data_IF_264537713925
#
_entry.id   IF_264537713925
#
_cell.length_a   1.000
_cell.length_b   1.000
_cell.length_c   1.000
_cell.angle_alpha   90.00
_cell.angle_beta   90.00
_cell.angle_gamma   90.00
#
_symmetry.space_group_name_H-M   'P 1'
#
loop_
_entity.id
_entity.type
_entity.pdbx_description
1 polymer ?
#
# COMPACT_ATOMS: atom_id res chain seq x y z
N UNK A 1 -10.18 1.09 3.85
CA UNK A 1 -9.08 1.78 5.01
C UNK A 1 -9.85 2.45 6.24
N UNK A 2 -9.51 1.91 7.11
CA UNK A 2 -10.14 2.78 8.59
C UNK A 2 -8.53 3.44 9.00
N UNK A 3 -9.19 5.10 8.85
CA UNK A 3 -7.59 5.77 9.09
C UNK A 3 -7.88 6.34 10.80
N UNK A 4 -6.26 6.31 11.55
CA UNK A 4 -6.06 6.79 12.74
C UNK A 4 -6.80 7.80 13.30
N UNK A 5 -7.68 8.29 14.10
CA UNK A 5 -7.59 7.10 15.44
C UNK A 5 -8.89 6.11 15.26
N UNK A 6 -8.93 5.90 14.29
CA UNK A 6 -10.42 5.09 14.20
C UNK A 6 -10.19 3.46 13.99
N UNK A 7 -10.97 2.63 14.39
CA UNK A 7 -10.93 1.37 14.28
C UNK A 7 -11.95 1.21 13.47
N UNK A 8 -12.09 -0.61 13.38
CA UNK A 8 -13.32 -1.07 13.34
C UNK A 8 -14.53 -1.70 14.12
N UNK A 9 -13.80 -1.40 15.68
CA UNK A 9 -14.24 -1.33 16.63
C UNK A 9 -14.72 -0.25 17.83
N UNK A 10 -16.16 -0.18 18.40
CA UNK A 10 -16.33 1.04 19.63
C UNK A 10 -15.24 0.93 20.75
N UNK A 11 -15.10 2.11 20.99
CA UNK A 11 -13.89 2.57 22.31
C UNK A 11 -12.64 2.13 21.93
N UNK A 12 -12.22 1.65 21.00
CA UNK A 12 -10.53 1.18 20.78
C UNK A 12 -10.36 2.14 19.59
N UNK A 13 -8.73 2.68 19.52
CA UNK A 13 -8.61 3.74 19.15
C UNK A 13 -7.00 3.56 18.85
N UNK A 14 -6.67 3.56 17.48
CA UNK A 14 -5.16 3.66 16.75
C UNK A 14 -4.45 5.05 17.56
N UNK A 15 -3.51 4.86 17.89
CA UNK A 15 -2.85 6.01 18.04
C UNK A 15 -1.88 6.85 16.90
N UNK A 16 -2.67 8.06 16.62
CA UNK A 16 -2.21 8.98 15.52
C UNK A 16 -0.68 9.10 15.09
N UNK A 17 -0.15 9.10 13.78
CA UNK A 17 1.11 9.07 13.74
C UNK A 17 2.00 10.39 14.34
N UNK A 18 3.56 10.32 14.82
CA UNK A 18 3.78 11.53 15.31
C UNK A 18 2.99 11.54 16.65
N UNK A 19 2.65 11.05 17.56
CA UNK A 19 2.10 11.26 18.78
C UNK A 19 2.34 10.12 19.79
N UNK A 20 2.61 10.77 20.75
CA UNK A 20 2.92 9.39 21.93
C UNK A 20 1.98 9.29 23.29
N UNK A 21 1.86 8.58 24.01
CA UNK A 21 0.82 8.52 25.56
C UNK A 21 2.09 8.05 26.53
N UNK A 22 1.92 9.02 27.28
CA UNK A 22 2.28 8.91 28.20
C UNK A 22 1.21 8.38 29.39
N UNK A 23 1.31 7.28 30.18
CA UNK A 23 0.32 6.75 31.18
C UNK A 23 1.55 6.83 32.66
N UNK A 24 0.67 7.75 33.64
CA UNK A 24 1.67 7.93 35.09
C UNK A 24 1.32 6.91 35.89
N UNK A 25 1.35 6.76 37.18
CA UNK A 25 1.56 5.46 38.04
C UNK A 25 0.09 5.54 38.44
N UNK A 26 -0.63 6.20 38.27
CA UNK A 26 -2.56 6.56 38.65
C UNK A 26 -3.27 6.15 37.30
N UNK A 27 -2.47 5.60 36.37
CA UNK A 27 -2.98 5.61 35.19
C UNK A 27 -3.58 6.80 34.35
N UNK A 28 -3.39 7.97 34.71
CA UNK A 28 -3.32 8.88 34.02
C UNK A 28 -2.69 9.19 32.81
N UNK A 29 -3.50 9.22 31.33
CA UNK A 29 -3.27 9.04 30.57
C UNK A 29 -2.91 10.90 29.83
N UNK A 30 -1.64 10.83 29.11
CA UNK A 30 -1.73 12.04 28.44
C UNK A 30 -1.06 11.90 27.09
N UNK A 31 -1.79 11.97 26.06
CA UNK A 31 -1.01 12.23 24.40
C UNK A 31 -0.10 13.29 24.50
N UNK A 32 0.87 12.99 23.34
CA UNK A 32 1.66 14.64 22.95
C UNK A 32 2.05 14.04 21.70
N UNK A 33 1.40 14.93 20.63
CA UNK A 33 2.20 14.81 18.99
C UNK A 33 4.06 15.80 19.46
N UNK A 34 4.53 14.99 18.92
CA UNK A 34 6.18 15.12 18.65
C UNK A 34 6.39 15.50 17.28
N UNK A 35 5.86 15.22 16.34
CA UNK A 35 6.45 15.21 15.01
C UNK A 35 5.02 15.61 14.34
N UNK A 36 5.16 16.52 12.98
CA UNK A 36 4.29 16.89 12.24
C UNK A 36 4.74 16.98 11.22
N UNK A 37 4.39 16.56 10.34
CA UNK A 37 4.90 17.85 8.79
C UNK A 37 4.00 18.65 8.03
N UNK A 38 2.74 19.01 8.52
CA UNK A 38 1.73 19.69 8.20
C UNK A 38 2.15 21.36 8.00
N UNK A 39 3.21 21.78 8.73
CA UNK A 39 3.78 23.31 8.90
C UNK A 39 5.07 23.53 8.14
N UNK A 40 5.40 22.40 7.38
CA UNK A 40 6.86 22.26 6.30
C UNK A 40 6.89 23.47 5.35
N UNK A 41 7.51 24.26 5.01
CA UNK A 41 7.37 25.78 4.21
C UNK A 41 7.59 24.48 2.78
N UNK A 42 7.32 25.53 1.69
CA UNK A 42 7.83 24.97 0.12
C UNK A 42 8.57 26.08 0.32
N UNK A 43 10.09 25.45 -0.39
CA UNK A 43 11.32 25.93 -0.43
C UNK A 43 11.69 26.53 -1.76
N UNK A 44 12.40 27.46 -2.18
CA UNK A 44 12.74 27.35 -3.62
C UNK A 44 14.37 27.04 -3.43
N UNK A 45 14.83 26.41 -4.90
CA UNK A 45 15.79 25.72 -5.07
C UNK A 45 16.51 27.00 -6.13
N UNK A 46 17.62 26.64 -6.07
CA UNK A 46 18.11 27.63 -7.87
C UNK A 46 18.60 26.77 -8.33
N UNK A 47 18.46 25.46 -8.75
CA UNK A 47 18.59 24.72 -10.13
C UNK A 47 17.82 22.88 -9.58
N UNK A 48 17.55 22.36 -10.44
CA UNK A 48 17.12 21.17 -10.58
C UNK A 48 18.35 20.05 -10.33
N UNK A 49 19.80 20.31 -10.22
CA UNK A 49 20.47 19.65 -9.77
C UNK A 49 20.91 19.65 -8.52
N UNK A 50 20.70 20.95 -7.87
CA UNK A 50 20.74 20.75 -6.79
C UNK A 50 19.89 20.19 -5.68
N UNK A 51 18.43 20.35 -6.10
CA UNK A 51 16.61 18.99 -5.95
C UNK A 51 17.99 17.39 -6.12
N UNK A 52 18.00 17.60 -7.37
CA UNK A 52 18.68 15.88 -7.28
C UNK A 52 19.57 15.07 -6.47
N UNK A 53 20.63 16.34 -6.34
CA UNK A 53 21.53 16.05 -5.36
C UNK A 53 21.40 15.39 -3.47
N UNK A 54 20.51 16.36 -3.26
CA UNK A 54 20.00 16.31 -2.12
C UNK A 54 18.82 15.41 -2.14
N UNK A 55 18.16 14.97 -3.49
CA UNK A 55 17.35 13.63 -3.22
C UNK A 55 18.13 12.19 -3.05
N UNK A 56 19.43 12.17 -3.89
CA UNK A 56 20.70 11.17 -3.60
C UNK A 56 21.35 11.26 -2.56
N UNK A 57 21.56 11.80 -1.68
CA UNK A 57 22.05 11.91 -0.89
C UNK A 57 21.65 11.58 0.36
N UNK A 58 19.67 12.39 0.65
CA UNK A 58 19.24 11.49 1.58
C UNK A 58 18.72 10.33 1.39
N UNK A 59 18.27 9.46 0.19
CA UNK A 59 17.84 8.33 -0.16
C UNK A 59 18.84 7.37 0.27
N UNK A 60 20.39 7.84 -0.33
CA UNK A 60 21.50 6.76 -0.11
C UNK A 60 21.90 6.73 1.31
N UNK A 61 21.65 7.95 2.00
CA UNK A 61 21.63 7.59 3.54
C UNK A 61 20.54 7.01 4.27
N UNK A 62 19.47 7.00 3.94
CA UNK A 62 18.12 6.17 4.45
C UNK A 62 18.42 4.72 3.67
N UNK A 63 18.64 4.09 2.88
CA UNK A 63 19.09 3.24 2.26
C UNK A 63 20.52 2.28 3.43
N UNK A 64 21.32 3.43 3.82
CA UNK A 64 22.44 3.26 4.59
C UNK A 64 22.06 2.68 5.86
N UNK A 65 21.38 3.38 6.48
CA UNK A 65 20.72 3.48 8.47
C UNK A 65 20.42 2.10 8.49
N UNK A 66 19.17 1.90 7.12
CA UNK A 66 18.26 0.50 7.08
C UNK A 66 19.36 -0.97 6.87
N UNK A 67 20.70 -1.01 6.23
CA UNK A 67 21.51 -1.86 5.99
C UNK A 67 22.43 -1.65 7.16
N UNK A 68 22.69 -0.85 7.67
CA UNK A 68 23.57 -0.69 8.94
C UNK A 68 23.36 -1.40 9.82
N UNK A 69 22.00 -0.96 10.47
CA UNK A 69 21.31 -1.02 11.68
C UNK A 69 20.81 -2.43 11.76
N UNK A 70 21.09 -2.96 11.00
CA UNK A 70 20.71 -4.68 11.28
C UNK A 70 21.78 -5.93 11.70
N UNK A 71 21.79 -6.68 12.76
CA UNK A 71 22.61 -7.50 13.17
C UNK A 71 22.54 -8.80 12.10
N UNK A 72 21.37 -8.62 11.18
CA UNK A 72 21.70 -9.83 10.08
C UNK A 72 21.69 -9.67 8.70
N UNK A 73 21.48 -10.10 7.67
CA UNK A 73 21.53 -9.50 6.31
C UNK A 73 20.38 -9.15 6.24
N UNK A 74 20.32 -7.78 5.14
CA UNK A 74 19.45 -7.34 4.73
C UNK A 74 18.96 -7.59 2.94
N UNK A 75 18.04 -8.18 2.82
CA UNK A 75 17.61 -8.73 1.52
C UNK A 75 17.13 -7.56 1.33
N UNK A 76 16.01 -7.21 -0.37
CA UNK A 76 15.88 -6.45 -1.10
C UNK A 76 14.26 -7.10 -1.78
N UNK A 77 13.28 -6.45 -2.17
CA UNK A 77 11.83 -7.14 -2.68
C UNK A 77 12.44 -6.38 -3.66
N UNK A 78 12.87 -7.05 -4.87
CA UNK A 78 12.94 -6.21 -6.03
C UNK A 78 11.60 -7.02 -7.49
N UNK A 79 11.12 -6.01 -7.11
CA UNK A 79 9.78 -6.09 -8.23
C UNK A 79 10.14 -5.80 -9.74
N UNK A 80 11.28 -4.86 -9.91
CA UNK A 80 11.81 -5.18 -11.09
C UNK A 80 10.68 -3.25 -11.41
N UNK A 81 9.86 -2.70 -10.38
CA UNK A 81 9.82 -0.95 -10.67
C UNK A 81 11.02 -0.31 -10.18
N UNK A 82 10.67 1.26 -10.89
CA UNK A 82 11.42 2.16 -10.64
C UNK A 82 12.17 2.48 -9.23
N UNK A 83 11.20 2.05 -8.26
CA UNK A 83 11.55 2.30 -6.74
C UNK A 83 12.04 1.25 -5.83
N UNK A 84 11.75 -0.12 -6.26
CA UNK A 84 12.81 -1.26 -5.85
C UNK A 84 14.16 -1.60 -6.73
N UNK A 85 14.07 -1.27 -7.86
CA UNK A 85 15.15 -1.37 -8.49
C UNK A 85 16.23 -0.07 -8.25
N UNK A 86 16.15 1.21 -8.12
CA UNK A 86 17.15 2.44 -7.43
C UNK A 86 17.45 1.98 -6.35
N UNK A 87 16.44 1.42 -5.02
CA UNK A 87 17.11 0.93 -3.80
C UNK A 87 18.22 -0.01 -4.15
N UNK A 88 17.78 -1.04 -5.20
CA UNK A 88 19.11 -1.73 -4.99
C UNK A 88 20.20 -1.74 -5.76
N UNK A 89 20.24 -0.59 -6.98
CA UNK A 89 20.84 0.09 -7.60
C UNK A 89 21.77 0.93 -6.56
N UNK A 90 21.89 1.35 -5.58
CA UNK A 90 22.31 2.47 -4.88
C UNK A 90 22.90 1.55 -3.98
N UNK A 91 22.37 0.89 -3.09
CA UNK A 91 22.87 -0.60 -2.68
C UNK A 91 23.95 -1.05 -3.12
N UNK A 92 23.94 -1.52 -4.24
CA UNK A 92 25.02 -2.31 -4.86
C UNK A 92 25.95 -1.39 -5.59
N UNK A 93 25.68 -0.20 -5.53
CA UNK A 93 26.99 0.75 -6.82
C UNK A 93 28.00 0.93 -5.76
N UNK A 94 27.11 1.68 -4.38
CA UNK A 94 28.17 2.04 -3.22
C UNK A 94 28.27 0.72 -2.04
N UNK A 95 28.31 -0.31 -2.65
CA UNK A 95 29.13 -1.53 -1.82
C UNK A 95 28.16 -1.29 -0.14
N UNK A 96 27.45 -1.30 -0.07
CA UNK A 96 26.95 -0.97 1.13
C UNK A 96 26.67 -2.53 1.81
N UNK A 97 26.58 -3.82 1.10
CA UNK A 97 26.50 -4.46 1.68
C UNK A 97 25.96 -6.10 0.27
N UNK A 98 26.53 -7.30 0.71
CA UNK A 98 26.10 -8.19 -0.40
C UNK A 98 24.67 -8.41 -0.41
N UNK A 99 24.16 -8.22 -1.78
CA UNK A 99 22.42 -8.36 -1.85
C UNK A 99 22.33 -9.19 -2.40
N UNK A 100 21.17 -10.06 -1.64
CA UNK A 100 20.31 -10.80 -1.62
C UNK A 100 18.76 -10.02 -2.53
N UNK A 101 18.08 -10.43 -3.33
CA UNK A 101 17.04 -9.52 -4.13
C UNK A 101 16.24 -11.14 -4.23
N UNK A 102 14.59 -10.56 -4.13
CA UNK A 102 13.81 -11.44 -3.95
C UNK A 102 12.77 -10.83 -4.81
N UNK A 103 12.12 -11.31 -5.70
CA UNK A 103 11.09 -11.23 -6.38
C UNK A 103 9.59 -12.44 -6.11
N UNK A 104 8.63 -11.98 -6.67
CA UNK A 104 7.61 -13.23 -6.63
C UNK A 104 6.87 -12.76 -7.91
N UNK A 105 6.15 -13.65 -8.43
CA UNK A 105 5.14 -13.91 -9.74
C UNK A 105 4.23 -14.91 -9.66
N UNK A 106 3.25 -14.53 -10.65
CA UNK A 106 1.44 -15.41 -10.26
C UNK A 106 1.27 -15.55 -11.57
N UNK A 107 0.66 -17.07 -11.57
CA UNK A 107 0.01 -17.49 -12.79
C UNK A 107 -0.66 -16.48 -13.85
N UNK A 108 0.35 -16.15 -15.02
CA UNK A 108 -1.17 -15.55 -15.75
C UNK A 108 -2.37 -16.10 -15.93
N UNK A 109 -3.35 -15.10 -16.00
CA UNK A 109 -4.91 -15.31 -16.24
C UNK A 109 -5.19 -14.69 -17.57
N UNK A 110 -6.08 -15.37 -18.55
CA UNK A 110 -6.12 -14.89 -20.04
C UNK A 110 -5.07 -13.95 -20.78
N UNK A 111 -5.14 -12.36 -20.41
CA UNK A 111 -4.09 -11.26 -20.44
C UNK A 111 -3.67 -11.01 -19.67
N UNK A 112 -4.14 -11.33 -18.32
CA UNK A 112 -3.75 -10.41 -17.32
C UNK A 112 -2.37 -11.32 -16.84
N UNK A 113 -0.89 -10.38 -17.03
CA UNK A 113 0.46 -10.98 -16.62
C UNK A 113 0.44 -11.15 -15.39
N UNK A 114 0.89 -12.26 -15.07
CA UNK A 114 1.23 -12.60 -13.19
C UNK A 114 2.00 -12.50 -12.99
N UNK A 115 3.52 -11.96 -13.96
CA UNK A 115 4.88 -11.66 -13.36
C UNK A 115 5.43 -10.77 -13.73
N UNK A 116 6.86 -9.74 -13.57
CA UNK A 116 7.57 -9.22 -14.15
C UNK A 116 9.09 -9.31 -13.97
N UNK A 117 9.34 -10.64 -14.12
CA UNK A 117 10.73 -10.85 -13.64
C UNK A 117 11.89 -10.43 -15.00
N UNK A 118 11.14 -10.26 -15.94
CA UNK A 118 11.85 -9.44 -17.13
C UNK A 118 12.77 -8.37 -16.43
N UNK A 119 12.12 -7.37 -15.90
CA UNK A 119 12.93 -6.27 -15.22
C UNK A 119 13.46 -7.04 -14.39
N UNK A 120 13.26 -7.48 -13.00
CA UNK A 120 13.94 -7.59 -12.07
C UNK A 120 15.21 -8.16 -12.29
N UNK A 121 15.05 -9.20 -13.37
CA UNK A 121 16.08 -9.64 -13.81
C UNK A 121 17.09 -9.19 -14.52
N UNK A 122 16.71 -8.28 -15.34
CA UNK A 122 17.69 -7.30 -16.02
C UNK A 122 18.27 -6.15 -14.94
N UNK A 123 17.66 -5.87 -13.95
CA UNK A 123 18.48 -4.78 -12.43
C UNK A 123 19.48 -6.02 -11.99
N UNK A 124 18.74 -7.26 -11.40
CA UNK A 124 19.40 -8.17 -11.07
C UNK A 124 21.44 -8.49 -11.52
N UNK A 125 20.87 -8.37 -13.15
CA UNK A 125 22.45 -8.94 -13.79
C UNK A 125 22.87 -7.62 -14.06
N UNK A 126 22.69 -6.66 -14.02
CA UNK A 126 23.14 -5.45 -14.21
C UNK A 126 23.88 -4.88 -12.97
N UNK A 127 23.74 -5.12 -11.51
CA UNK A 127 23.95 -5.20 -10.44
C UNK A 127 24.89 -6.42 -9.45
N UNK A 128 24.63 -7.41 -10.19
CA UNK A 128 25.21 -8.41 -10.05
C UNK A 128 24.26 -9.29 -8.32
N UNK A 129 23.41 -9.26 -8.11
CA UNK A 129 22.77 -9.52 -7.12
C UNK A 129 22.38 -11.32 -7.30
N UNK A 130 22.34 -11.36 -5.55
CA UNK A 130 22.10 -13.15 -5.58
C UNK A 130 20.34 -12.71 -5.70
N UNK A 131 19.75 -13.42 -6.96
CA UNK A 131 18.45 -12.84 -7.01
C UNK A 131 17.71 -14.78 -7.27
N UNK A 132 16.55 -13.92 -6.23
CA UNK A 132 15.55 -14.92 -5.69
C UNK A 132 14.00 -14.91 -6.57
N UNK A 133 13.92 -15.64 -7.81
CA UNK A 133 12.46 -15.64 -7.93
C UNK A 133 11.17 -16.53 -7.57
N UNK A 134 10.70 -16.53 -6.72
CA UNK A 134 9.55 -16.93 -6.47
C UNK A 134 7.81 -17.21 -7.68
N UNK A 135 7.54 -18.35 -7.50
CA UNK A 135 6.73 -18.64 -8.49
C UNK A 135 5.63 -19.25 -7.69
N UNK A 136 4.17 -18.54 -7.36
CA UNK A 136 2.85 -18.90 -6.71
C UNK A 136 1.79 -19.42 -8.29
N UNK A 137 1.55 -20.67 -7.59
CA UNK A 137 0.12 -21.46 -8.64
C UNK A 137 -0.93 -20.51 -7.55
N UNK A 138 -2.39 -20.71 -8.37
CA UNK A 138 -3.51 -20.61 -8.05
C UNK A 138 -3.93 -21.47 -6.96
N UNK A 139 -3.33 -22.94 -6.39
CA UNK A 139 -3.79 -23.52 -5.58
C UNK A 139 -3.27 -23.01 -4.00
N UNK A 140 -1.60 -22.62 -4.39
CA UNK A 140 -1.22 -22.39 -3.09
C UNK A 140 -1.54 -20.69 -2.36
N UNK A 141 -2.10 -19.81 -3.57
CA UNK A 141 -3.14 -18.84 -3.46
C UNK A 141 -3.71 -19.07 -2.27
N UNK A 142 -5.02 -20.27 -3.13
CA UNK A 142 -6.38 -20.58 -2.86
C UNK A 142 -6.08 -21.35 -0.85
N UNK A 143 -5.30 -21.99 -1.17
CA UNK A 143 -4.56 -22.98 0.45
C UNK A 143 -4.40 -21.93 1.09
N UNK A 144 -3.94 -21.01 1.14
CA UNK A 144 -3.49 -19.77 2.02
C UNK A 144 -4.24 -18.82 2.69
N UNK A 145 -5.76 -18.52 1.74
CA UNK A 145 -6.48 -17.61 2.06
C UNK A 145 -6.68 -17.42 2.86
N UNK A 146 -7.10 -18.69 4.53
CA UNK A 146 -7.60 -17.98 5.62
C UNK A 146 -6.50 -17.49 6.49
N UNK A 147 -5.63 -17.99 6.31
CA UNK A 147 -4.29 -17.61 6.76
C UNK A 147 -3.43 -16.09 6.31
N UNK A 148 -4.11 -15.48 5.31
CA UNK A 148 -3.68 -14.46 4.94
C UNK A 148 -5.18 -13.50 5.39
N UNK A 149 -6.19 -13.29 5.42
CA UNK A 149 -6.91 -12.94 5.65
C UNK A 149 -6.94 -12.67 7.41
N UNK A 150 -6.94 -13.91 8.02
CA UNK A 150 -6.40 -13.95 9.25
C UNK A 150 -5.54 -13.64 9.77
N UNK A 151 -4.46 -12.98 8.98
CA UNK A 151 -2.91 -12.35 9.51
C UNK A 151 -3.30 -10.62 9.38
N UNK A 152 -4.27 -10.38 8.69
CA UNK A 152 -4.64 -8.90 8.54
C UNK A 152 -5.08 -8.26 10.10
N UNK A 153 -4.88 -7.25 10.64
CA UNK A 153 -5.68 -6.32 11.55
C UNK A 153 -6.92 -6.13 11.55
N UNK A 154 -6.94 -5.64 10.13
CA UNK A 154 -8.59 -5.21 10.15
C UNK A 154 -8.51 -5.30 8.46
N UNK A 155 -9.72 -5.29 8.07
CA UNK A 155 -9.90 -6.25 6.46
C UNK A 155 -9.03 -5.37 5.50
N UNK A 156 -8.43 -6.15 4.54
CA UNK A 156 -7.51 -5.67 3.95
C UNK A 156 -7.76 -5.87 2.03
N UNK A 157 -8.33 -5.44 2.06
CA UNK A 157 -9.35 -5.94 0.43
C UNK A 157 -8.14 -5.79 -1.00
N UNK A 158 -7.14 -5.37 -0.57
CA UNK A 158 -6.24 -5.26 -1.72
C UNK A 158 -5.53 -6.29 -1.89
N UNK A 159 -5.67 -6.83 -2.90
CA UNK A 159 -4.95 -8.41 -3.73
C UNK A 159 -3.22 -8.75 -2.98
N UNK A 160 -2.49 -7.56 -3.28
CA UNK A 160 -1.48 -7.39 -2.68
C UNK A 160 -0.74 -7.99 -1.54
N UNK A 161 -1.80 -7.88 -0.26
CA UNK A 161 -1.79 -8.15 0.65
C UNK A 161 -1.58 -10.02 0.49
N UNK A 162 -1.83 -11.03 -0.17
CA UNK A 162 -1.89 -11.84 -0.29
C UNK A 162 -0.81 -12.51 -1.18
N UNK A 163 -0.43 -11.05 -1.68
CA UNK A 163 1.18 -11.58 -2.31
C UNK A 163 1.78 -11.08 -1.69
N UNK A 164 2.49 -10.52 -0.82
CA UNK A 164 2.89 -10.40 0.17
C UNK A 164 2.98 -11.33 1.34
N UNK A 165 2.18 -11.81 1.76
CA UNK A 165 1.91 -12.88 2.54
C UNK A 165 2.95 -13.68 2.22
N UNK A 166 2.63 -14.20 0.98
CA UNK A 166 3.04 -15.49 0.39
C UNK A 166 4.73 -15.60 -0.24
N UNK A 167 5.02 -14.24 -0.12
CA UNK A 167 6.60 -13.96 -0.76
C UNK A 167 7.04 -14.22 0.39
N UNK A 168 6.71 -13.01 1.57
CA UNK A 168 7.38 -13.22 3.08
C UNK A 168 7.11 -15.26 3.56
N UNK A 169 6.38 -15.58 3.41
CA UNK A 169 6.60 -17.10 3.60
C UNK A 169 7.95 -17.98 3.06
N UNK A 170 8.30 -17.58 1.81
CA UNK A 170 9.64 -18.05 1.56
C UNK A 170 10.94 -17.68 1.55
N UNK A 171 10.32 -15.99 1.65
CA UNK A 171 11.49 -14.66 2.07
C UNK A 171 12.35 -15.32 3.33
N UNK A 172 11.27 -15.45 4.42
CA UNK A 172 11.64 -15.60 6.22
C UNK A 172 12.48 -17.00 6.38
N UNK A 173 12.14 -17.92 5.32
CA UNK A 173 13.28 -18.88 5.05
C UNK A 173 14.67 -18.61 5.02
N UNK A 174 14.85 -17.82 4.26
CA UNK A 174 16.21 -17.04 4.03
C UNK A 174 16.50 -16.04 4.57
N UNK A 175 15.90 -14.79 4.86
CA UNK A 175 16.43 -13.56 5.24
C UNK A 175 15.42 -13.02 6.78
N UNK A 176 15.53 -12.45 7.56
CA UNK A 176 14.83 -11.75 8.42
C UNK A 176 14.24 -10.37 8.53
N UNK A 177 15.52 -9.50 7.58
CA UNK A 177 14.88 -8.42 7.32
C UNK A 177 15.09 -8.12 5.97
N UNK A 178 14.30 -7.41 4.84
CA UNK A 178 14.03 -6.87 3.47
C UNK A 178 13.91 -5.23 3.46
N UNK A 179 14.37 -4.75 2.39
CA UNK A 179 13.94 -3.40 2.12
C UNK A 179 12.74 -3.75 1.11
N UNK A 180 12.26 -2.57 1.59
CA UNK A 180 10.46 -2.13 0.64
C UNK A 180 10.22 -1.17 -0.56
N UNK A 181 10.35 -0.64 -1.52
CA UNK A 181 10.35 0.47 -2.28
C UNK A 181 9.18 1.24 -1.90
N UNK A 182 8.18 0.65 -0.61
CA UNK A 182 7.35 1.21 -0.25
C UNK A 182 7.07 2.69 -0.28
N UNK A 183 6.09 3.65 -0.46
CA UNK A 183 6.08 5.13 0.14
C UNK A 183 6.86 6.28 -1.08
N UNK A 184 7.05 5.57 -1.83
CA UNK A 184 7.79 6.51 -3.23
C UNK A 184 6.85 7.24 -4.11
N UNK A 185 5.44 6.57 -4.03
CA UNK A 185 4.42 7.04 -4.54
C UNK A 185 3.90 8.06 -4.18
N UNK A 186 4.08 8.23 -2.80
CA UNK A 186 2.82 9.25 -1.92
C UNK A 186 3.92 10.23 -1.89
N UNK A 187 5.17 10.01 -1.71
CA UNK A 187 6.78 11.35 -1.40
C UNK A 187 6.78 11.83 -3.23
N UNK A 188 6.64 11.03 -3.83
CA UNK A 188 7.20 11.63 -5.53
C UNK A 188 6.36 11.92 -6.31
N UNK A 189 5.10 12.15 -6.00
CA UNK A 189 4.11 11.82 -6.56
C UNK A 189 3.43 10.98 -7.57
N UNK A 190 3.65 9.73 -7.56
CA UNK A 190 3.72 8.81 -8.56
C UNK A 190 2.36 8.24 -9.09
N UNK A 191 1.43 8.53 -8.26
CA UNK A 191 -0.15 7.92 -8.42
C UNK A 191 -1.11 8.93 -9.52
N UNK A 192 -1.37 8.19 -10.56
CA UNK A 192 -1.97 9.03 -12.03
C UNK A 192 -3.22 9.72 -11.23
N UNK A 193 -4.01 9.88 -10.28
CA UNK A 193 -5.22 10.51 -9.83
C UNK A 193 -4.73 11.80 -9.02
N UNK A 194 -3.24 12.02 -8.83
CA UNK A 194 -2.99 13.08 -8.43
C UNK A 194 -2.56 14.33 -9.53
N UNK A 195 -2.38 13.90 -10.71
CA UNK A 195 -2.44 14.89 -11.84
C UNK A 195 -3.77 14.93 -12.21
N UNK A 196 -5.24 14.18 -12.55
CA UNK A 196 -5.91 13.84 -12.27
C UNK A 196 -6.50 15.40 -11.79
N UNK A 197 -7.04 15.25 -9.83
CA UNK A 197 -7.18 15.98 -9.30
C UNK A 197 -6.05 17.69 -9.10
N UNK A 198 -4.93 17.82 -10.08
CA UNK A 198 -4.41 18.41 -10.28
C UNK A 198 -4.48 19.61 -11.30
N UNK A 199 -5.32 18.79 -12.37
CA UNK A 199 -6.24 19.35 -13.96
C UNK A 199 -7.43 19.43 -13.65
N UNK A 200 -7.98 19.21 -12.29
CA UNK A 200 -9.53 19.79 -12.13
C UNK A 200 -9.15 20.92 -12.10
N UNK A 201 -10.63 22.00 -12.43
CA UNK A 201 -10.50 23.48 -11.77
C UNK A 201 -12.01 23.69 -10.93
N UNK A 202 -12.79 22.92 -11.80
CA UNK A 202 -14.24 23.07 -11.43
C UNK A 202 -14.96 22.74 -10.01
N UNK A 203 -14.29 21.99 -9.20
CA UNK A 203 -14.74 21.33 -7.91
C UNK A 203 -13.68 21.91 -6.73
N UNK A 204 -14.51 21.76 -6.07
CA UNK A 204 -14.20 21.80 -4.32
C UNK A 204 -12.88 20.45 -4.35
N UNK A 205 -11.89 21.13 -3.47
CA UNK A 205 -10.78 20.36 -3.05
C UNK A 205 -11.43 18.98 -2.56
N UNK A 206 -12.57 18.51 -1.42
CA UNK A 206 -13.36 17.78 -1.26
C UNK A 206 -13.70 16.98 -2.51
N UNK A 207 -14.82 17.95 -3.47
CA UNK A 207 -14.97 17.03 -4.29
C UNK A 207 -13.97 16.22 -5.52
N UNK A 208 -13.07 17.02 -5.93
CA UNK A 208 -11.83 16.22 -6.65
C UNK A 208 -11.36 15.12 -5.95
N UNK A 209 -11.24 15.24 -4.03
CA UNK A 209 -10.37 13.70 -3.67
C UNK A 209 -11.80 12.60 -3.82
N UNK A 210 -13.12 13.28 -3.73
CA UNK A 210 -14.11 12.11 -3.94
C UNK A 210 -14.13 11.52 -5.33
N UNK A 211 -13.64 12.57 -6.45
CA UNK A 211 -14.12 11.95 -7.91
C UNK A 211 -13.13 11.50 -7.90
N UNK A 212 -11.79 11.17 -7.33
CA UNK A 212 -10.45 10.67 -7.86
C UNK A 212 -9.83 9.89 -6.93
N UNK A 213 -9.82 9.95 -5.97
CA UNK A 213 -9.53 9.20 -4.96
C UNK A 213 -9.77 8.03 -3.99
N UNK A 214 -10.85 8.21 -4.32
CA UNK A 214 -12.51 7.27 -3.61
C UNK A 214 -12.70 6.04 -4.22
N UNK A 215 -12.13 5.11 -4.32
CA UNK A 215 -12.16 4.04 -4.95
C UNK A 215 -14.05 3.58 -5.40
N UNK A 216 -14.50 3.87 -4.28
CA UNK A 216 -16.07 3.54 -4.23
C UNK A 216 -16.87 5.08 -4.22
N UNK A 217 -17.81 4.46 -5.35
CA UNK A 217 -19.25 6.28 -4.46
C UNK A 217 -19.53 6.18 -3.25
N UNK A 218 -20.48 6.85 -3.03
CA UNK A 218 -21.44 6.89 -2.01
C UNK A 218 -22.28 6.19 -2.10
N UNK A 219 -23.03 6.40 -3.43
CA UNK A 219 -24.15 5.52 -4.13
C UNK A 219 -23.61 4.13 -4.39
N UNK A 220 -22.43 3.93 -4.42
CA UNK A 220 -22.33 2.15 -4.73
C UNK A 220 -21.95 1.60 -2.98
N UNK A 221 -21.36 2.74 -2.34
CA UNK A 221 -21.20 2.25 -0.65
C UNK A 221 -23.05 1.88 -0.09
N UNK A 222 -23.67 2.94 -0.45
CA UNK A 222 -25.10 2.57 -0.05
C UNK A 222 -26.00 1.70 -0.61
N UNK A 223 -25.75 1.31 -1.81
CA UNK A 223 -26.29 -0.24 -2.59
C UNK A 223 -25.32 -1.06 -1.71
N UNK A 224 -24.12 -1.17 -1.23
CA UNK A 224 -23.51 -2.26 -0.86
C UNK A 224 -23.98 -2.28 0.80
N UNK A 225 -24.15 -1.61 1.70
CA UNK A 225 -24.11 -1.56 2.80
C UNK A 225 -25.59 -1.32 3.38
N UNK A 226 -26.11 -2.37 4.37
CA UNK A 226 -27.51 -2.04 4.62
C UNK A 226 -27.64 -1.21 5.34
N UNK A 227 -28.53 -0.23 5.24
CA UNK A 227 -29.03 0.97 5.85
C UNK A 227 -29.13 1.43 7.86
N UNK A 228 -29.31 0.11 8.29
CA UNK A 228 -28.77 0.29 9.68
C UNK A 228 -27.13 0.82 10.01
N UNK A 229 -26.51 0.42 9.06
CA UNK A 229 -24.84 0.63 9.11
C UNK A 229 -24.30 1.28 8.12
N UNK A 230 -25.42 2.33 7.72
CA UNK A 230 -25.03 3.39 6.80
C UNK A 230 -24.72 4.92 8.07
N UNK A 231 -23.69 5.74 8.06
CA UNK A 231 -23.36 6.85 8.26
C UNK A 231 -23.27 7.66 7.07
N UNK A 232 -23.70 8.71 6.98
CA UNK A 232 -23.74 9.57 6.36
C UNK A 232 -22.55 10.30 6.41
N UNK A 233 -21.43 11.40 5.43
CA UNK A 233 -20.57 12.15 5.45
C UNK A 233 -19.69 11.52 6.46
N UNK A 234 -19.43 10.65 7.17
CA UNK A 234 -18.01 10.20 7.95
C UNK A 234 -16.56 10.86 7.04
N UNK A 235 -16.97 10.02 5.92
CA UNK A 235 -15.42 10.09 5.22
C UNK A 235 -15.25 11.50 4.53
N UNK A 236 -16.18 12.29 4.38
CA UNK A 236 -16.10 13.66 3.75
C UNK A 236 -16.04 14.76 4.31
N UNK A 237 -16.41 14.63 6.37
CA UNK A 237 -15.59 15.35 6.79
C UNK A 237 -14.27 15.09 7.97
N UNK A 238 -13.87 13.64 7.68
CA UNK A 238 -12.34 13.23 7.97
C UNK A 238 -12.20 14.06 7.06
N UNK A 239 -11.76 13.79 5.49
CA UNK A 239 -11.32 14.73 4.67
C UNK A 239 -11.11 16.26 4.83
N UNK A 240 -12.07 16.90 5.13
CA UNK A 240 -12.15 18.06 5.10
C UNK A 240 -11.65 18.41 6.22
N UNK A 241 -11.35 18.14 7.83
CA UNK A 241 -11.10 18.28 8.82
C UNK A 241 -9.52 17.72 8.39
N UNK A 242 -9.19 16.77 8.11
CA UNK A 242 -7.63 16.36 7.97
C UNK A 242 -6.77 17.96 6.69
N UNK A 243 -7.68 18.01 6.14
CA UNK A 243 -6.94 19.35 5.43
C UNK A 243 -7.29 20.48 5.80
N UNK A 244 -7.90 20.97 6.52
CA UNK A 244 -7.94 21.90 7.52
C UNK A 244 -6.67 22.32 8.28
N UNK A 245 -6.08 21.15 8.68
CA UNK A 245 -4.48 21.57 9.31
C UNK A 245 -3.61 21.49 9.17
N UNK A 246 -3.56 21.82 8.19
CA UNK A 246 -1.79 22.41 6.86
C UNK A 246 -2.06 23.55 6.99
N UNK A 247 -0.88 24.15 6.62
CA UNK A 247 -0.55 25.57 6.79
C UNK A 247 -1.72 26.25 4.90
N UNK A 248 -2.43 27.46 5.43
CA UNK A 248 -3.03 27.45 4.05
C UNK A 248 -2.39 28.19 2.97
N UNK A 249 -1.10 28.68 3.19
CA UNK A 249 -0.16 29.43 1.94
C UNK A 249 -0.29 27.79 0.95
N UNK A 250 -0.04 26.28 1.47
CA UNK A 250 0.02 25.11 0.82
C UNK A 250 -0.84 25.32 -0.42
N UNK A 251 -0.59 25.01 -1.95
CA UNK A 251 -1.78 24.19 -2.93
C UNK A 251 -2.32 22.71 -2.23
N UNK A 252 -3.43 22.35 -3.07
CA UNK A 252 -4.27 21.18 -2.52
C UNK A 252 -3.47 19.94 -2.61
N UNK A 253 -2.26 20.27 -3.90
CA UNK A 253 -2.05 19.30 -3.94
C UNK A 253 -0.38 18.33 -3.06
N UNK A 254 -0.13 19.98 -2.49
CA UNK A 254 0.94 20.00 -1.29
C UNK A 254 0.45 19.20 0.08
N UNK A 255 -1.03 19.97 0.42
CA UNK A 255 -1.61 19.38 1.21
C UNK A 255 -2.32 17.69 0.65
N UNK A 256 -2.67 17.53 -0.64
CA UNK A 256 -3.04 16.10 -0.86
C UNK A 256 -1.25 14.74 -0.33
N UNK A 257 -0.21 15.42 -0.87
CA UNK A 257 0.92 14.41 -0.52
C UNK A 257 0.98 14.36 0.81
N UNK A 258 1.12 15.44 1.65
CA UNK A 258 1.15 15.16 3.17
C UNK A 258 0.22 14.43 3.60
N UNK A 259 -1.04 14.41 3.10
CA UNK A 259 -2.61 13.40 3.53
C UNK A 259 -1.80 12.24 3.30
N UNK A 260 -1.32 11.64 2.11
CA UNK A 260 -1.09 10.55 1.56
C UNK A 260 0.20 9.95 2.87
N UNK A 261 1.16 10.83 3.24
CA UNK A 261 2.47 10.59 3.83
C UNK A 261 1.52 10.38 5.44
N UNK A 262 0.49 11.29 5.86
CA UNK A 262 -0.20 10.93 7.43
C UNK A 262 -0.74 9.71 7.43
N UNK A 263 -1.97 9.87 6.32
CA UNK A 263 -3.03 8.77 6.77
C UNK A 263 -2.94 7.62 6.06
N UNK A 264 -2.67 7.52 4.14
CA UNK A 264 -2.91 6.65 3.59
C UNK A 264 -2.02 5.20 3.95
N UNK A 265 -0.36 6.02 3.66
CA UNK A 265 0.34 5.41 3.79
C UNK A 265 0.77 4.66 5.10
N UNK A 266 0.26 5.15 6.05
CA UNK A 266 0.06 4.49 7.61
C UNK A 266 -1.17 3.15 7.64
N UNK A 267 -2.34 3.21 6.83
CA UNK A 267 -2.74 2.94 7.26
C UNK A 267 -3.26 1.74 6.14
N UNK A 268 -2.93 1.40 5.17
CA UNK A 268 -2.57 0.49 3.84
C UNK A 268 -1.57 0.37 3.09
N UNK A 269 -0.65 0.90 2.72
CA UNK A 269 0.48 0.22 1.72
C UNK A 269 1.63 -0.43 3.21
N UNK A 270 1.86 0.57 4.04
CA UNK A 270 3.08 0.09 4.89
C UNK A 270 2.44 -0.75 5.80
N UNK A 271 0.99 -0.66 6.08
CA UNK A 271 0.41 -1.35 7.93
C UNK A 271 0.47 -3.14 6.40
N UNK A 272 -0.14 -3.01 5.63
CA UNK A 272 -0.66 -4.33 4.75
C UNK A 272 0.65 -4.98 4.24
N UNK A 273 2.24 -4.14 3.81
CA UNK A 273 3.65 -5.04 3.63
C UNK A 273 4.03 -5.28 4.86
N UNK A 274 3.75 -4.91 6.57
CA UNK A 274 4.27 -4.93 7.44
C UNK A 274 3.71 -6.04 8.08
N UNK A 275 2.16 -6.03 8.16
CA UNK A 275 1.43 -6.82 9.13
C UNK A 275 1.09 -8.51 8.03
N UNK A 276 1.54 -8.29 6.76
CA UNK A 276 1.43 -9.85 5.79
C UNK A 276 2.97 -10.38 6.08
N UNK A 277 3.91 -9.22 5.90
CA UNK A 277 5.76 -10.12 6.54
C UNK A 277 5.76 -10.18 7.84
N UNK A 278 5.55 -9.59 8.68
CA UNK A 278 5.24 -9.97 10.21
C UNK A 278 4.73 -11.20 10.65
N UNK A 279 3.72 -11.74 10.00
CA UNK A 279 3.15 -12.90 9.65
C UNK A 279 4.13 -14.55 9.79
N UNK A 280 4.87 -13.99 8.88
CA UNK A 280 5.98 -14.62 9.14
C UNK A 280 7.37 -14.55 9.84
N UNK A 281 7.82 -13.45 10.87
CA UNK A 281 8.92 -12.71 11.15
C UNK A 281 9.75 -12.28 10.27
N UNK A 282 9.18 -11.68 9.27
CA UNK A 282 9.95 -10.85 7.93
C UNK A 282 10.02 -9.77 8.13
N UNK A 283 11.12 -8.80 9.09
CA UNK A 283 10.62 -7.43 8.80
C UNK A 283 11.30 -6.71 7.63
N UNK A 284 9.96 -6.14 7.10
CA UNK A 284 10.64 -4.82 6.42
C UNK A 284 10.58 -3.28 6.59
N UNK A 285 11.69 -2.95 5.69
CA UNK A 285 11.94 -1.64 6.01
C UNK A 285 12.15 -0.57 4.84
N UNK A 286 11.60 0.59 4.56
CA UNK A 286 10.95 1.34 3.63
C UNK A 286 11.79 2.91 4.01
N UNK A 287 13.18 2.48 2.84
CA UNK A 287 13.84 3.36 2.59
C UNK A 287 13.20 5.09 2.32
N UNK A 288 12.42 5.02 1.38
CA UNK A 288 11.75 5.92 1.16
C UNK A 288 10.56 6.70 2.24
N UNK A 289 10.39 6.04 2.91
CA UNK A 289 9.56 6.81 4.70
C UNK A 289 10.69 7.34 5.51
N UNK A 290 12.10 7.35 5.28
CA UNK A 290 13.29 8.33 6.26
C UNK A 290 12.80 9.63 6.08
N UNK A 291 12.62 10.47 8.15
CA UNK A 291 11.91 11.31 8.23
C UNK A 291 12.80 12.65 6.98
N UNK A 292 14.05 12.51 7.25
CA UNK A 292 14.96 13.73 6.99
C UNK A 292 14.42 13.53 5.24
N UNK A 293 14.44 12.57 4.36
CA UNK A 293 14.04 12.42 2.62
C UNK A 293 12.42 12.80 3.02
N UNK A 294 11.69 12.68 3.88
CA UNK A 294 10.07 12.98 4.04
C UNK A 294 10.01 14.41 3.98
N UNK A 295 10.84 14.96 5.17
CA UNK A 295 11.68 16.78 5.35
C UNK A 295 11.68 17.11 3.87
N UNK A 296 12.80 16.71 3.43
CA UNK A 296 13.08 17.55 2.29
C UNK A 296 12.44 17.20 1.07
N UNK A 297 11.31 16.53 1.09
CA UNK A 297 10.60 16.02 -0.45
C UNK A 297 9.10 16.65 -0.22
N UNK A 298 8.59 17.18 1.60
CA UNK A 298 8.09 17.79 2.14
C UNK A 298 8.30 19.47 1.53
N UNK A 299 9.07 19.73 1.30
CA UNK A 299 9.63 21.50 1.02
C UNK A 299 9.50 21.44 -0.43
N UNK A 300 9.32 20.49 -1.40
CA UNK A 300 9.30 20.69 -2.63
C UNK A 300 8.21 20.98 -3.03
N UNK A 301 7.62 21.86 -4.23
CA UNK A 301 6.44 22.05 -4.81
C UNK A 301 6.22 20.71 -5.10
N UNK A 302 4.68 20.75 -4.78
CA UNK A 302 4.08 19.12 -5.58
C UNK A 302 3.79 18.86 -6.72
N UNK A 303 3.75 19.93 -7.67
CA UNK A 303 3.36 20.21 -8.66
C UNK A 303 4.39 19.91 -9.65
N UNK A 304 5.92 20.06 -9.38
CA UNK A 304 6.80 20.14 -10.06
C UNK A 304 7.25 17.69 -9.82
N UNK A 305 6.76 17.29 -8.46
CA UNK A 305 7.09 15.93 -8.53
C UNK A 305 5.99 15.00 -9.84
N UNK A 306 4.66 16.11 -10.38
CA UNK A 306 4.05 15.02 -10.86
C UNK A 306 4.32 15.05 -12.07
N UNK A 307 5.04 16.14 -12.59
CA UNK A 307 5.76 16.11 -14.12
C UNK A 307 6.10 15.00 -14.71
N UNK A 308 5.73 14.52 -16.45
CA UNK A 308 6.47 13.30 -16.61
C UNK A 308 6.05 12.66 -16.72
N UNK A 309 4.33 12.72 -15.77
CA UNK A 309 3.57 10.75 -15.44
C UNK A 309 4.00 10.92 -13.89
N UNK A 310 4.32 11.87 -13.50
CA UNK A 310 4.94 11.10 -11.91
C UNK A 310 6.26 10.80 -11.59
N UNK A 311 6.53 11.15 -10.61
CA UNK A 311 7.86 10.74 -9.83
C UNK A 311 9.03 11.79 -10.36
N UNK A 312 8.81 12.76 -10.88
CA UNK A 312 9.70 13.62 -11.62
C UNK A 312 11.35 13.29 -11.70
N UNK A 313 11.76 13.72 -10.04
CA UNK A 313 12.95 13.65 -9.28
C UNK A 313 13.08 12.39 -9.47
N UNK A 314 12.57 11.12 -9.30
CA UNK A 314 12.91 10.26 -8.73
C UNK A 314 13.30 9.70 -9.67
N UNK A 315 12.61 9.44 -11.55
CA UNK A 315 13.35 9.40 -12.53
C UNK A 315 14.54 10.33 -12.69
N UNK A 316 14.36 11.20 -12.90
CA UNK A 316 15.71 12.42 -13.49
C UNK A 316 16.93 11.78 -12.41
N UNK A 317 16.62 11.64 -10.43
CA UNK A 317 17.57 10.89 -9.87
C UNK A 317 18.31 9.55 -10.62
N UNK A 318 17.10 8.49 -10.80
CA UNK A 318 17.53 6.78 -11.60
C UNK A 318 18.01 6.92 -12.68
N UNK A 319 18.40 8.00 -13.79
CA UNK A 319 18.96 7.90 -14.62
C UNK A 319 21.05 7.82 -13.96
N UNK A 320 21.03 8.21 -13.66
CA UNK A 320 22.56 7.99 -12.76
C UNK A 320 22.56 6.09 -12.62
N UNK A 321 21.70 5.59 -12.10
CA UNK A 321 21.74 4.30 -11.83
C UNK A 321 20.69 3.31 -12.37
N UNK A 322 19.65 3.49 -13.47
CA UNK A 322 19.20 2.14 -13.77
C UNK A 322 19.14 2.36 -15.34
N UNK A 323 19.24 1.47 -16.29
CA UNK A 323 18.79 1.78 -17.68
C UNK A 323 17.47 2.37 -17.88
N UNK A 324 17.08 3.07 -19.22
CA UNK A 324 15.81 3.48 -19.53
C UNK A 324 14.81 2.83 -19.52
N UNK A 325 15.06 1.35 -19.96
CA UNK A 325 13.78 0.94 -20.00
C UNK A 325 13.16 -0.01 -18.92
N UNK A 326 13.99 0.54 -17.90
CA UNK A 326 13.35 0.32 -16.27
C UNK A 326 12.81 1.60 -15.79
N UNK A 327 13.42 2.41 -16.27
CA UNK A 327 12.85 4.13 -15.51
C UNK A 327 11.37 4.14 -16.36
N UNK A 328 11.45 4.31 -17.49
CA UNK A 328 10.14 4.38 -18.73
C UNK A 328 9.56 3.63 -18.81
N UNK A 329 9.26 2.16 -18.17
CA UNK A 329 8.45 0.93 -18.06
C UNK A 329 7.37 1.74 -17.72
N UNK A 330 6.09 1.03 -18.26
CA UNK A 330 4.59 0.87 -17.72
C UNK A 330 4.58 0.67 -16.42
N UNK A 331 3.76 1.64 -15.59
CA UNK A 331 3.59 1.25 -14.33
C UNK A 331 2.55 0.22 -14.17
N UNK A 332 3.36 -1.30 -13.58
CA UNK A 332 2.20 -2.33 -13.07
C UNK A 332 1.95 -2.26 -11.62
N UNK A 333 0.53 -2.63 -11.18
CA UNK A 333 0.07 -2.65 -10.03
C UNK A 333 0.80 -4.39 -9.78
N UNK A 334 1.18 -4.87 -8.42
CA UNK A 334 1.22 -6.17 -8.01
C UNK A 334 0.20 -6.46 -8.59
N UNK A 335 0.36 -7.82 -9.66
CA UNK A 335 -0.67 -8.56 -10.13
C UNK A 335 -0.86 -9.73 -9.54
N UNK A 336 -2.31 -10.06 -9.10
CA UNK A 336 -2.52 -11.37 -8.62
C UNK A 336 -3.76 -11.73 -9.26
N UNK A 337 -3.73 -12.10 -10.31
CA UNK A 337 -4.84 -12.45 -11.52
C UNK A 337 -5.72 -13.20 -10.78
N UNK A 338 -5.71 -14.53 -9.97
CA UNK A 338 -6.82 -14.57 -9.66
C UNK A 338 -7.87 -14.31 -8.87
N UNK A 339 -7.30 -13.02 -8.67
CA UNK A 339 -8.28 -12.26 -6.95
C UNK A 339 -8.40 -11.53 -7.74
N UNK A 340 -8.40 -11.02 -8.78
CA UNK A 340 -9.65 -9.81 -10.09
C UNK A 340 -10.30 -10.54 -10.53
N UNK A 341 -10.01 -11.91 -11.24
CA UNK A 341 -11.01 -12.53 -11.94
C UNK A 341 -11.47 -13.90 -11.54
N UNK A 342 -12.26 -13.57 -10.91
CA UNK A 342 -13.10 -14.97 -10.03
C UNK A 342 -13.54 -15.72 -10.69
N UNK A 343 -12.88 -17.17 -10.67
CA UNK A 343 -13.40 -18.40 -11.19
C UNK A 343 -12.73 -19.44 -10.11
N UNK A 344 -13.14 -20.54 -10.83
CA UNK A 344 -13.30 -21.53 -9.98
C UNK A 344 -12.92 -22.05 -8.53
N UNK A 345 -12.06 -22.49 -7.76
CA UNK A 345 -12.00 -22.44 -6.15
C UNK A 345 -12.51 -20.75 -5.52
N UNK A 346 -11.33 -20.13 -5.89
CA UNK A 346 -11.90 -18.85 -5.85
C UNK A 346 -13.02 -17.86 -5.80
N UNK A 347 -14.06 -18.01 -6.98
CA UNK A 347 -15.25 -17.84 -7.32
C UNK A 347 -15.90 -19.14 -6.11
N UNK A 348 -16.13 -19.90 -5.83
CA UNK A 348 -16.77 -21.04 -5.19
C UNK A 348 -16.30 -19.93 -3.40
N UNK A 349 -15.34 -19.34 -2.88
CA UNK A 349 -15.01 -19.50 -1.83
C UNK A 349 -15.76 -17.93 -1.37
N UNK A 350 -15.59 -16.78 -2.49
CA UNK A 350 -16.58 -15.96 -2.74
C UNK A 350 -17.96 -15.88 -2.43
N UNK A 351 -18.71 -16.84 -3.06
CA UNK A 351 -20.19 -17.45 -2.81
C UNK A 351 -20.22 -18.08 -1.51
N UNK A 352 -19.56 -18.93 -1.09
CA UNK A 352 -19.97 -19.28 0.29
C UNK A 352 -19.03 -18.58 1.20
N UNK A 353 -18.67 -17.77 1.21
CA UNK A 353 -18.30 -16.80 2.19
C UNK A 353 -19.36 -15.43 2.08
N UNK A 354 -19.89 -15.19 0.92
CA UNK A 354 -21.15 -14.09 1.15
C UNK A 354 -22.49 -14.42 0.60
N UNK A 355 -22.78 -15.53 0.61
CA UNK A 355 -24.12 -16.28 0.98
C UNK A 355 -24.31 -17.22 2.41
N UNK A 356 -23.36 -17.17 3.44
CA UNK A 356 -23.16 -18.27 4.61
C UNK A 356 -24.54 -17.37 5.36
N UNK A 357 -24.69 -18.47 6.07
CA UNK A 357 -25.85 -17.50 7.46
C UNK A 357 -25.34 -16.77 8.24
N UNK A 358 -23.73 -16.64 8.56
CA UNK A 358 -22.90 -15.71 9.02
C UNK A 358 -23.39 -14.24 8.54
N UNK A 359 -22.91 -14.26 7.33
CA UNK A 359 -23.29 -12.94 6.19
C UNK A 359 -24.25 -12.48 6.55
N UNK A 360 -25.27 -13.40 6.54
CA UNK A 360 -26.96 -12.79 6.75
C UNK A 360 -27.39 -12.50 8.29
N UNK A 361 -26.77 -13.42 8.64
CA UNK A 361 -27.33 -12.88 10.54
C UNK A 361 -26.33 -11.92 10.86
N UNK A 362 -25.15 -11.24 10.39
CA UNK A 362 -24.67 -10.26 10.22
C UNK A 362 -25.11 -8.85 10.10
N UNK A 363 -25.33 -9.43 8.67
CA UNK A 363 -26.78 -7.68 8.47
C UNK A 363 -26.05 -6.85 8.02
N UNK A 364 -24.67 -7.00 7.91
CA UNK A 364 -24.07 -5.51 7.51
C UNK A 364 -23.64 -5.16 5.81
N UNK A 365 -24.00 -6.54 5.12
CA UNK A 365 -24.09 -6.31 3.98
C UNK A 365 -25.39 -6.10 3.06
N UNK A 366 -25.78 -5.66 2.03
CA UNK A 366 -27.21 -5.98 1.19
C UNK A 366 -27.18 -7.37 0.85
N UNK A 367 -27.50 -8.02 0.84
CA UNK A 367 -27.83 -8.89 0.12
C UNK A 367 -28.63 -9.49 -1.14
N UNK A 368 -29.15 -8.67 -1.16
CA UNK A 368 -29.80 -8.23 -2.64
C UNK A 368 -28.54 -7.86 -3.80
N UNK A 369 -27.99 -7.39 -3.22
CA UNK A 369 -26.93 -5.96 -4.04
C UNK A 369 -25.90 -7.66 -4.75
N UNK A 370 -25.65 -8.12 -3.00
CA UNK A 370 -24.60 -9.77 -3.31
C UNK A 370 -24.78 -10.30 -4.31
N UNK A 371 -26.46 -10.53 -4.32
CA UNK A 371 -27.03 -11.76 -5.22
C UNK A 371 -26.83 -10.98 -6.94
N UNK A 372 -27.06 -9.29 -6.72
CA UNK A 372 -26.68 -8.77 -8.45
C UNK A 372 -25.38 -9.39 -9.18
N UNK A 373 -24.46 -8.96 -7.98
CA UNK A 373 -23.07 -9.18 -8.22
C UNK A 373 -22.59 -9.93 -8.74
N UNK A 374 -22.97 -10.98 -8.13
CA UNK A 374 -23.17 -12.89 -8.51
C UNK A 374 -23.38 -13.09 -9.76
N UNK A 375 -24.27 -12.59 -10.68
CA UNK A 375 -24.53 -12.84 -11.66
C UNK A 375 -23.67 -12.69 -12.68
N UNK A 376 -22.75 -11.43 -12.43
CA UNK A 376 -21.82 -11.50 -13.47
C UNK A 376 -20.86 -10.87 -12.75
N UNK A 377 -19.88 -11.63 -12.13
CA UNK A 377 -18.66 -12.31 -10.87
C UNK A 377 -17.42 -11.06 -11.34
N UNK A 378 -17.25 -10.89 -12.66
CA UNK A 378 -16.21 -10.32 -13.59
C UNK A 378 -16.55 -9.30 -14.51
N UNK A 379 -17.95 -8.45 -14.29
CA UNK A 379 -18.10 -7.35 -14.50
C UNK A 379 -17.94 -6.34 -13.65
N UNK A 380 -17.76 -6.04 -12.46
CA UNK A 380 -18.36 -5.47 -11.65
C UNK A 380 -16.58 -5.13 -11.05
N UNK A 381 -15.98 -3.57 -11.31
CA UNK A 381 -14.93 -3.13 -10.49
C UNK A 381 -15.01 -2.29 -10.57
N UNK A 382 -14.16 -1.48 -8.95
CA UNK A 382 -13.88 -0.64 -8.64
C UNK A 382 -13.18 0.50 -9.58
N UNK A 383 -13.36 1.83 -9.19
CA UNK A 383 -12.60 2.77 -10.08
C UNK A 383 -10.96 2.22 -10.35
N UNK A 384 -10.36 1.44 -9.14
CA UNK A 384 -8.66 1.38 -9.19
C UNK A 384 -8.64 0.04 -9.65
N UNK A 385 -9.80 -0.91 -10.57
CA UNK A 385 -9.88 -2.12 -10.89
C UNK A 385 -9.76 -3.17 -10.22
N UNK A 386 -10.52 -3.27 -8.85
CA UNK A 386 -10.61 -4.17 -7.68
C UNK A 386 -12.01 -4.77 -8.08
N UNK A 387 -11.88 -6.27 -7.68
CA UNK A 387 -13.28 -6.75 -8.07
C UNK A 387 -13.92 -6.41 -6.58
N UNK A 388 -15.46 -6.32 -6.88
CA UNK A 388 -16.08 -5.47 -6.05
C UNK A 388 -16.43 -6.73 -5.29
N UNK A 389 -16.54 -8.13 -5.53
CA UNK A 389 -16.76 -8.96 -4.97
C UNK A 389 -15.57 -9.97 -3.73
N UNK A 390 -14.60 -9.78 -4.62
CA UNK A 390 -13.30 -9.97 -3.78
C UNK A 390 -13.38 -9.13 -2.17
N UNK A 391 -13.70 -7.68 -2.40
CA UNK A 391 -13.61 -6.78 -1.60
C UNK A 391 -14.58 -7.35 -0.53
N UNK A 392 -15.89 -7.66 -0.86
CA UNK A 392 -17.15 -8.00 0.32
C UNK A 392 -16.22 -9.46 0.80
N UNK A 393 -15.67 -9.92 -0.19
CA UNK A 393 -15.43 -11.77 0.71
C UNK A 393 -14.77 -11.28 1.27
N UNK A 394 -13.73 -10.78 1.23
CA UNK A 394 -12.28 -10.61 2.43
C UNK A 394 -12.61 -9.76 3.46
N UNK A 395 -13.66 -8.76 3.64
CA UNK A 395 -14.52 -8.27 4.62
C UNK A 395 -15.29 -8.92 5.58
N UNK A 396 -16.00 -9.35 4.89
CA UNK A 396 -17.23 -10.97 5.80
C UNK A 396 -16.36 -12.07 6.06
N UNK A 397 -15.38 -12.77 5.34
CA UNK A 397 -14.74 -13.54 5.54
C UNK A 397 -13.49 -12.84 6.74
N UNK A 398 -13.51 -11.68 7.08
CA UNK A 398 -12.09 -11.61 8.04
C UNK A 398 -12.82 -11.03 9.38
N UNK A 399 -14.37 -11.02 9.43
CA UNK A 399 -15.21 -11.24 10.56
C UNK A 399 -15.26 -13.13 11.25
N UNK A 400 -15.58 -13.86 10.09
CA UNK A 400 -15.55 -15.27 10.58
C UNK A 400 -14.76 -15.97 10.84
N UNK A 401 -13.10 -15.58 10.42
CA UNK A 401 -12.27 -16.19 10.69
C UNK A 401 -11.48 -15.77 11.99
N UNK A 402 -11.41 -14.04 12.51
CA UNK A 402 -11.25 -13.58 13.36
C UNK A 402 -12.09 -12.95 14.76
N UNK A 403 -13.62 -13.05 14.43
CA UNK A 403 -14.78 -12.72 15.37
C UNK A 403 -15.33 -13.83 15.61
N UNK A 404 -15.94 -14.49 14.63
CA UNK A 404 -16.54 -15.74 14.86
C UNK A 404 -16.55 -17.33 15.43
N UNK A 405 -15.21 -16.84 15.85
CA UNK A 405 -14.09 -18.39 16.05
C UNK A 405 -14.50 -19.28 15.44
N UNK A 406 -14.35 -19.65 14.34
CA UNK A 406 -14.79 -20.53 12.98
C UNK A 406 -13.21 -21.38 13.15
N UNK A 407 -12.79 -21.97 13.52
CA UNK A 407 -11.17 -22.81 13.77
C UNK A 407 -11.49 -23.10 12.04
N UNK A 408 -10.96 -22.74 10.73
CA UNK A 408 -10.45 -23.01 9.70
C UNK A 408 -10.05 -24.78 9.85
N UNK A 409 -10.79 -25.52 9.38
CA UNK A 409 -10.44 -26.88 9.62
C UNK A 409 -9.01 -27.32 9.05
N UNK A 410 -8.09 -27.48 9.75
CA UNK A 410 -6.57 -27.19 9.15
C UNK A 410 -6.36 -29.26 9.31
N UNK A 411 -6.91 -29.55 7.95
CA UNK A 411 -6.53 -30.44 7.48
C UNK A 411 -4.88 -30.99 7.65
N UNK A 412 -4.71 -31.27 8.49
CA UNK A 412 -3.39 -31.55 8.89
C UNK A 412 -3.43 -33.12 7.72
N UNK A 413 -2.31 -33.26 6.69
CA UNK A 413 -2.58 -34.00 5.68
C UNK A 413 -1.26 -33.63 5.47
#
# INVERSE_FOLDING_TARGET
VVPAPHTLFDNIFKLKPGHIILIDKNGKIKTKKYYSIDKIPIQKFTSESEIIEAIDYYLLNAIRKRLSTSDVPVGILLSGGLDSSLITAMASKHKLAEINTFSIGFQSINQEQGDEFFFSDLVSKNYSTNHNKIKIDTNQLFDNLDMVIRSMPEPMSSQDASAFFLLAKQVSKKQKVVLSGQGADELFGGYPWYRLMSNERSSSNVQKFENYYLDRTQDDFKNTISNDHISLNNTTDFIRQSFDVYDPSLTFLDKLLRFDISHLIVDDPVKRVDSMTMAWGLETRVPFLDQELIEFMCSLSSIDKIKNNGKYYLKRLAMNYLAPEVINRKKFHFPVPPLKILNGKILNFVRQTLCSEECKDRGILCQHNISHLLKNPNKNFTKLDGNKLWHLAVFERWFQVNLDKKNPSVKTG
#
